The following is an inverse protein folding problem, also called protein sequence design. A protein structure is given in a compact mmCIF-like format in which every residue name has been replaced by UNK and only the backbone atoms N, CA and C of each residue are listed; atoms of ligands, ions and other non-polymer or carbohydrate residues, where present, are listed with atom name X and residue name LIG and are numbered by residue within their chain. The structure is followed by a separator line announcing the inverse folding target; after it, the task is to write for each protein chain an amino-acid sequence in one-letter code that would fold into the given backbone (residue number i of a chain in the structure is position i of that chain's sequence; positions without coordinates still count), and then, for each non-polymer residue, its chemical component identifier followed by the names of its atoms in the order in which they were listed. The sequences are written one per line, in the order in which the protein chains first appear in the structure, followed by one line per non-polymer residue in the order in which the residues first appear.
data_IF_466167460101
#
_entry.id   IF_466167460101
#
_cell.length_a   1.000
_cell.length_b   1.000
_cell.length_c   1.000
_cell.angle_alpha   90.00
_cell.angle_beta   90.00
_cell.angle_gamma   90.00
#
_symmetry.space_group_name_H-M   'P 1'
#
loop_
_entity.id
_entity.type
_entity.pdbx_description
1 polymer ?
#
# COMPACT_ATOMS: atom_id res chain seq x y z
N UNK A 1 23.38 5.14 -2.23
CA UNK A 1 23.59 6.25 -1.18
C UNK A 1 22.59 5.35 -0.64
N UNK A 2 23.00 4.45 0.52
CA UNK A 2 21.83 3.07 0.53
C UNK A 2 20.81 4.21 1.48
N UNK A 3 19.76 3.34 1.18
CA UNK A 3 18.36 4.09 2.05
C UNK A 3 18.36 3.88 3.65
N UNK A 4 18.54 4.79 3.69
CA UNK A 4 18.56 5.27 5.21
C UNK A 4 17.83 4.47 6.24
N UNK A 5 18.76 3.31 6.48
CA UNK A 5 18.15 1.90 7.84
C UNK A 5 16.54 2.72 8.99
N UNK A 6 15.83 2.40 8.46
CA UNK A 6 14.61 2.99 9.33
C UNK A 6 14.48 2.05 9.91
N UNK A 7 15.25 2.52 11.79
CA UNK A 7 15.60 1.88 12.81
C UNK A 7 13.63 1.08 13.29
N UNK A 8 13.56 0.34 14.34
CA UNK A 8 12.73 -0.32 14.71
C UNK A 8 11.87 1.13 15.38
N UNK A 9 12.94 1.98 16.57
CA UNK A 9 12.14 3.27 16.92
C UNK A 9 11.81 3.85 16.08
N UNK A 10 12.03 4.56 15.03
CA UNK A 10 11.58 5.22 14.04
C UNK A 10 9.98 4.61 13.56
N UNK A 11 10.15 3.44 13.51
CA UNK A 11 8.80 3.17 13.01
C UNK A 11 7.81 2.55 13.96
N UNK A 12 8.08 2.48 15.22
CA UNK A 12 6.98 2.72 16.35
C UNK A 12 6.87 4.18 16.75
N UNK A 13 7.51 4.94 16.71
CA UNK A 13 6.83 6.30 16.64
C UNK A 13 5.88 6.72 15.41
N UNK A 14 6.42 6.03 14.20
CA UNK A 14 5.47 6.74 13.26
C UNK A 14 4.08 5.64 13.19
N UNK A 15 4.17 4.47 13.81
CA UNK A 15 3.06 3.51 13.74
C UNK A 15 2.14 4.81 15.19
N UNK A 16 2.39 5.00 16.23
CA UNK A 16 1.99 5.46 17.15
C UNK A 16 1.04 7.03 16.74
N UNK A 17 1.99 7.56 15.75
CA UNK A 17 1.48 8.83 15.30
C UNK A 17 0.23 8.85 14.39
N UNK A 18 0.90 7.47 13.22
CA UNK A 18 -0.60 7.57 12.57
C UNK A 18 -2.01 6.89 13.29
N UNK A 19 -1.46 5.84 13.90
CA UNK A 19 -2.98 5.10 14.58
C UNK A 19 -2.67 5.22 16.12
N UNK A 20 -2.75 6.34 16.33
CA UNK A 20 -2.86 6.51 17.93
C UNK A 20 -3.38 5.53 19.07
N UNK A 21 -4.49 4.91 18.49
CA UNK A 21 -5.47 4.07 19.38
C UNK A 21 -4.93 2.54 18.60
N UNK A 22 -4.35 2.08 17.64
CA UNK A 22 -3.62 0.95 17.11
C UNK A 22 -2.68 0.43 17.76
N UNK A 23 -2.13 -1.06 18.13
CA UNK A 23 -1.51 -1.72 19.07
C UNK A 23 -0.29 -2.80 18.44
N UNK A 24 0.36 -3.04 19.03
CA UNK A 24 1.38 -3.90 18.40
C UNK A 24 1.73 -4.81 19.33
N UNK A 25 1.78 -6.25 19.52
CA UNK A 25 2.33 -7.41 20.68
C UNK A 25 2.86 -8.35 19.59
N UNK A 26 4.08 -9.32 20.79
CA UNK A 26 4.42 -10.39 19.88
C UNK A 26 4.54 -11.27 20.92
N UNK A 27 4.38 -12.51 20.76
CA UNK A 27 3.96 -13.90 21.47
C UNK A 27 5.34 -14.45 21.03
N UNK A 28 5.64 -15.60 22.21
CA UNK A 28 6.76 -16.55 21.80
C UNK A 28 5.92 -17.55 21.24
N UNK A 29 6.36 -17.79 19.87
CA UNK A 29 5.75 -18.78 19.44
C UNK A 29 6.74 -20.38 19.77
N UNK A 30 7.66 -20.17 20.12
CA UNK A 30 8.41 -21.57 20.15
C UNK A 30 9.87 -21.20 20.72
N UNK A 31 10.62 -22.10 20.99
CA UNK A 31 11.94 -22.16 22.20
C UNK A 31 12.58 -23.61 21.18
N UNK A 32 13.69 -23.37 20.95
CA UNK A 32 14.26 -24.54 20.17
C UNK A 32 15.84 -24.63 20.66
N UNK A 33 16.16 -25.47 21.43
CA UNK A 33 17.30 -25.96 22.62
C UNK A 33 17.93 -27.22 20.83
N UNK A 34 18.82 -26.71 20.72
CA UNK A 34 20.05 -27.31 19.72
C UNK A 34 20.81 -28.30 20.51
N UNK A 35 21.38 -29.33 19.74
CA UNK A 35 21.95 -30.10 20.07
C UNK A 35 23.62 -30.04 20.52
N UNK A 36 23.84 -28.46 20.35
CA UNK A 36 25.09 -28.05 20.10
C UNK A 36 25.21 -26.96 21.19
N UNK A 37 24.16 -26.39 21.95
CA UNK A 37 23.75 -25.86 23.11
C UNK A 37 23.34 -24.65 23.02
N UNK A 38 22.86 -24.15 21.50
CA UNK A 38 22.54 -23.07 21.27
C UNK A 38 21.17 -22.90 21.51
N UNK A 39 20.12 -21.62 21.82
CA UNK A 39 18.55 -21.26 22.06
C UNK A 39 18.41 -20.71 20.75
N UNK A 40 17.58 -20.96 20.15
CA UNK A 40 16.73 -19.71 19.10
C UNK A 40 15.34 -19.90 19.45
N UNK A 41 14.90 -18.72 19.64
CA UNK A 41 13.57 -18.25 20.23
C UNK A 41 12.69 -17.88 18.79
N UNK A 42 11.92 -17.96 18.63
CA UNK A 42 10.88 -17.44 17.05
C UNK A 42 9.83 -17.00 18.22
N UNK A 43 9.81 -15.52 17.79
CA UNK A 43 8.37 -14.61 18.09
C UNK A 43 7.53 -14.62 16.55
N UNK A 44 6.51 -14.35 17.29
CA UNK A 44 5.28 -14.13 16.10
C UNK A 44 4.60 -12.68 17.00
N UNK A 45 4.86 -11.59 15.77
CA UNK A 45 4.43 -10.62 16.09
C UNK A 45 2.63 -10.03 15.39
N UNK A 46 1.75 -9.78 15.50
CA UNK A 46 1.15 -9.08 15.49
C UNK A 46 0.34 -7.47 16.07
N UNK A 47 -0.25 -6.72 14.51
CA UNK A 47 0.22 -5.48 14.19
C UNK A 47 -1.82 -5.51 14.58
N UNK A 48 -2.69 -4.22 14.96
CA UNK A 48 -3.69 -4.09 15.06
C UNK A 48 -4.29 -2.16 14.54
N UNK A 49 -5.31 -2.45 13.79
CA UNK A 49 -5.43 -0.83 13.63
C UNK A 49 -6.90 -0.62 14.46
N UNK A 50 -7.52 0.21 15.15
CA UNK A 50 -8.74 0.67 15.51
C UNK A 50 -9.27 1.32 14.20
N UNK A 51 -10.56 0.79 13.97
CA UNK A 51 -11.71 0.75 12.55
C UNK A 51 -12.62 1.53 13.54
N UNK A 52 -12.83 2.95 12.83
CA UNK A 52 -14.32 4.06 12.99
C UNK A 52 -15.24 3.38 13.66
N UNK A 53 -15.65 2.96 14.14
CA UNK A 53 -17.42 2.62 14.52
C UNK A 53 -17.38 0.80 14.20
N UNK A 54 -16.61 0.33 14.47
CA UNK A 54 -16.38 -1.25 14.95
C UNK A 54 -14.98 -1.41 15.81
N UNK A 55 -14.27 -0.28 16.61
CA UNK A 55 -13.26 -0.56 17.38
C UNK A 55 -12.26 -2.13 16.44
N UNK A 56 -11.65 -2.35 17.70
CA UNK A 56 -10.35 -3.50 17.36
C UNK A 56 -10.84 -4.85 16.74
N UNK A 57 -10.73 -4.83 15.92
CA UNK A 57 -11.18 -6.53 15.00
C UNK A 57 -10.32 -7.50 15.10
N UNK A 58 -10.89 -8.55 15.78
CA UNK A 58 -10.26 -9.94 16.29
C UNK A 58 -9.00 -10.48 15.30
N UNK A 59 -8.94 -10.18 13.78
CA UNK A 59 -7.98 -10.87 13.04
C UNK A 59 -6.61 -9.49 13.23
N UNK A 60 -5.55 -9.77 13.07
CA UNK A 60 -4.40 -8.87 13.04
C UNK A 60 -4.47 -8.33 11.97
N UNK A 61 -4.09 -6.82 11.72
CA UNK A 61 -3.88 -6.21 9.95
C UNK A 61 -2.71 -6.58 9.63
N UNK A 62 -1.74 -6.69 10.28
CA UNK A 62 -0.73 -7.70 10.03
C UNK A 62 0.34 -8.38 11.08
N UNK A 63 0.97 -9.52 10.47
CA UNK A 63 2.17 -10.28 10.94
C UNK A 63 3.31 -10.72 10.82
N UNK A 64 4.07 -10.63 11.37
CA UNK A 64 5.27 -11.01 11.46
C UNK A 64 6.05 -11.99 12.38
N UNK A 65 6.74 -12.99 11.82
CA UNK A 65 7.71 -13.83 12.50
C UNK A 65 9.33 -13.22 12.49
N UNK A 66 10.23 -13.40 13.29
CA UNK A 66 11.34 -13.28 13.78
C UNK A 66 11.91 -14.32 14.53
N UNK A 67 12.89 -14.19 14.39
CA UNK A 67 14.16 -15.59 15.19
C UNK A 67 15.66 -14.63 15.93
N UNK A 68 15.42 -15.41 16.95
CA UNK A 68 16.92 -14.50 17.49
C UNK A 68 17.67 -15.72 18.10
N UNK A 69 18.86 -16.29 18.02
CA UNK A 69 19.84 -16.89 18.39
C UNK A 69 20.84 -16.79 19.43
N UNK A 70 21.38 -17.48 20.11
CA UNK A 70 22.85 -17.13 21.18
C UNK A 70 23.91 -17.41 20.25
N UNK A 71 23.90 -18.07 19.20
CA UNK A 71 24.79 -18.37 18.03
C UNK A 71 24.64 -17.48 16.76
N UNK A 72 23.95 -16.53 16.77
CA UNK A 72 23.93 -15.60 15.91
C UNK A 72 25.29 -14.64 15.47
N UNK A 73 25.65 -14.54 14.06
CA UNK A 73 26.62 -13.50 13.76
C UNK A 73 26.58 -12.23 14.34
N UNK A 74 25.58 -11.69 14.58
CA UNK A 74 25.13 -10.63 15.52
C UNK A 74 25.33 -10.77 17.16
N UNK A 75 26.64 -9.72 17.00
CA UNK A 75 26.83 -9.89 18.54
C UNK A 75 25.31 -9.06 19.61
N UNK A 76 24.75 -8.20 19.11
CA UNK A 76 23.37 -7.38 20.07
C UNK A 76 22.34 -8.66 19.78
N UNK A 77 22.29 -9.33 18.65
CA UNK A 77 21.29 -10.61 18.56
C UNK A 77 21.76 -11.84 19.95
N UNK A 78 22.79 -11.98 19.65
CA UNK A 78 23.19 -13.31 20.25
C UNK A 78 23.43 -12.90 21.77
N UNK A 79 23.62 -11.30 21.92
CA UNK A 79 23.51 -11.25 23.70
C UNK A 79 21.88 -11.05 24.15
N UNK A 80 21.41 -10.83 23.37
CA UNK A 80 19.80 -10.82 23.65
C UNK A 80 18.76 -11.16 22.65
N UNK A 81 18.66 -12.81 22.61
CA UNK A 81 17.93 -12.98 21.47
C UNK A 81 16.58 -13.12 21.69
N UNK A 82 15.55 -13.08 22.76
CA UNK A 82 14.82 -12.98 22.75
C UNK A 82 14.28 -11.58 22.52
N UNK A 83 14.76 -10.75 23.60
CA UNK A 83 14.56 -9.20 23.22
C UNK A 83 14.78 -8.44 21.57
N UNK A 84 15.89 -9.44 20.76
CA UNK A 84 16.07 -9.15 19.43
C UNK A 84 14.61 -9.81 18.53
N UNK A 85 14.71 -10.34 18.47
CA UNK A 85 13.37 -11.44 18.02
C UNK A 85 12.15 -10.42 18.14
N UNK A 86 11.41 -10.15 19.64
CA UNK A 86 10.53 -9.41 20.23
C UNK A 86 10.38 -8.13 18.94
N UNK A 87 11.68 -7.68 19.01
CA UNK A 87 11.96 -6.29 18.72
C UNK A 87 11.90 -6.33 16.92
N UNK A 88 12.32 -7.50 16.77
CA UNK A 88 12.50 -8.02 15.04
C UNK A 88 11.32 -7.65 14.67
N UNK A 89 10.15 -8.99 15.25
CA UNK A 89 9.20 -9.23 14.68
C UNK A 89 8.14 -8.05 14.70
N UNK A 90 8.22 -7.04 15.87
CA UNK A 90 6.98 -5.85 15.81
C UNK A 90 7.42 -4.98 14.77
N UNK A 91 9.03 -4.53 14.62
CA UNK A 91 9.41 -3.97 13.53
C UNK A 91 8.76 -4.08 12.40
N UNK A 92 8.89 -5.52 11.99
CA UNK A 92 8.76 -6.22 10.56
C UNK A 92 6.85 -6.18 10.50
N UNK A 93 6.08 -6.72 11.75
CA UNK A 93 4.10 -6.49 11.62
C UNK A 93 4.08 -5.07 11.04
N UNK A 94 4.96 -3.82 11.70
CA UNK A 94 4.54 -2.24 11.24
C UNK A 94 5.10 -2.50 9.94
N UNK A 95 6.11 -2.68 9.58
CA UNK A 95 6.16 -2.62 8.16
C UNK A 95 5.67 -3.48 6.67
N UNK A 96 5.04 -4.48 7.56
CA UNK A 96 4.11 -4.99 7.11
C UNK A 96 2.59 -4.20 6.88
N UNK A 97 1.99 -3.47 7.75
CA UNK A 97 1.07 -3.05 7.78
C UNK A 97 1.49 -1.46 6.78
N UNK A 98 2.89 -1.20 6.42
CA UNK A 98 3.06 0.07 5.62
C UNK A 98 3.80 0.65 6.35
N UNK A 99 3.86 0.80 7.64
CA UNK A 99 4.84 2.01 8.59
C UNK A 99 5.98 2.35 8.36
N UNK A 100 6.30 3.19 7.21
CA UNK A 100 7.87 3.62 7.17
C UNK A 100 8.60 2.65 6.30
N UNK A 101 7.50 2.11 5.19
CA UNK A 101 7.98 1.26 4.21
C UNK A 101 8.57 2.43 2.99
N UNK A 102 9.66 2.26 2.76
CA UNK A 102 10.22 2.89 1.90
C UNK A 102 9.25 3.37 0.72
N UNK A 103 8.57 2.49 0.39
CA UNK A 103 7.52 2.63 -0.49
C UNK A 103 6.71 3.83 -0.21
N UNK A 104 6.58 5.04 -0.52
CA UNK A 104 5.85 5.99 -0.50
C UNK A 104 4.87 6.18 -0.36
N UNK A 105 3.88 5.98 0.30
CA UNK A 105 2.44 5.35 0.49
C UNK A 105 1.62 6.29 -0.88
N UNK A 106 0.71 5.26 -1.90
CA UNK A 106 0.14 5.65 -2.80
C UNK A 106 -0.66 6.63 -2.42
N UNK A 107 0.12 7.67 -2.83
CA UNK A 107 -1.31 9.17 -1.80
C UNK A 107 -2.69 8.73 -2.74
N UNK A 108 -3.41 8.48 -1.77
CA UNK A 108 -4.95 8.02 -1.73
C UNK A 108 -5.58 9.58 -2.33
N UNK A 109 -5.14 9.75 -3.72
CA UNK A 109 -5.64 10.63 -4.75
C UNK A 109 -6.86 11.39 -3.84
N UNK A 110 -6.82 12.37 -3.81
CA UNK A 110 -8.37 13.13 -2.99
C UNK A 110 -9.29 13.03 -4.18
N UNK A 111 -10.64 13.08 -4.17
CA UNK A 111 -11.00 12.34 -5.20
C UNK A 111 -11.48 13.50 -6.12
N UNK A 112 -11.49 13.31 -6.89
CA UNK A 112 -11.04 14.25 -8.34
C UNK A 112 -12.30 14.56 -8.77
N UNK A 113 -12.75 16.01 -8.78
CA UNK A 113 -13.89 16.69 -9.52
C UNK A 113 -13.61 16.28 -11.28
N UNK A 114 -15.06 16.00 -11.74
CA UNK A 114 -15.45 15.35 -13.31
C UNK A 114 -14.64 16.47 -14.18
N UNK A 115 -14.56 17.52 -14.23
CA UNK A 115 -13.46 19.07 -14.52
C UNK A 115 -12.08 18.30 -14.42
N UNK A 116 -11.97 17.81 -13.82
CA UNK A 116 -10.45 17.52 -13.35
C UNK A 116 -9.82 15.68 -14.09
N UNK A 117 -11.12 15.15 -13.92
CA UNK A 117 -11.15 13.71 -14.87
C UNK A 117 -11.33 13.96 -15.90
N UNK A 118 -12.32 15.39 -16.84
CA UNK A 118 -12.18 15.66 -18.24
C UNK A 118 -11.14 16.48 -18.61
N UNK A 119 -10.60 17.27 -17.74
CA UNK A 119 -9.33 17.38 -18.59
C UNK A 119 -8.39 16.81 -18.59
N UNK A 120 -7.76 15.55 -17.90
CA UNK A 120 -6.99 14.49 -17.78
C UNK A 120 -7.06 13.33 -19.27
N UNK A 121 -8.64 13.76 -19.39
CA UNK A 121 -8.67 12.70 -20.66
C UNK A 121 -8.50 13.37 -22.13
N UNK A 122 -8.90 14.75 -21.67
CA UNK A 122 -8.94 15.41 -23.05
C UNK A 122 -7.24 15.66 -23.21
N UNK A 123 -6.06 16.15 -21.89
CA UNK A 123 -4.73 16.03 -22.16
C UNK A 123 -4.22 14.47 -23.01
N UNK A 124 -4.52 13.65 -22.58
CA UNK A 124 -4.39 12.46 -22.66
C UNK A 124 -4.99 12.16 -24.46
N UNK A 125 -5.86 12.35 -24.74
CA UNK A 125 -6.37 12.84 -26.09
C UNK A 125 -5.61 13.37 -26.63
N UNK A 126 -5.16 14.12 -26.93
CA UNK A 126 -4.44 15.16 -27.14
C UNK A 126 -2.72 14.79 -27.56
N UNK A 127 -2.70 13.90 -26.39
CA UNK A 127 -0.89 13.24 -26.36
C UNK A 127 -0.98 11.96 -27.86
N UNK A 128 -2.02 11.78 -28.05
CA UNK A 128 -2.27 10.65 -28.87
C UNK A 128 -2.41 11.11 -30.81
N UNK A 129 -1.38 11.40 -31.36
CA UNK A 129 -1.07 11.98 -32.62
C UNK A 129 -2.30 11.61 -33.35
N UNK A 130 -3.07 12.71 -33.52
CA UNK A 130 -4.11 12.46 -34.68
C UNK A 130 -5.34 12.19 -34.23
N UNK A 131 -5.54 12.00 -32.76
CA UNK A 131 -6.47 11.35 -32.08
C UNK A 131 -8.12 12.44 -32.28
N UNK A 132 -8.93 12.42 -33.15
CA UNK A 132 -9.59 13.77 -32.81
C UNK A 132 -10.85 13.15 -31.61
N UNK A 133 -11.77 14.11 -30.91
CA UNK A 133 -13.14 13.94 -30.55
C UNK A 133 -13.84 12.63 -31.38
N UNK A 134 -14.06 12.72 -31.95
CA UNK A 134 -14.95 11.96 -33.40
C UNK A 134 -14.25 10.72 -33.40
N UNK A 135 -12.89 10.62 -33.56
CA UNK A 135 -11.74 9.19 -33.56
C UNK A 135 -12.05 8.50 -32.57
N UNK A 136 -11.97 9.19 -31.13
CA UNK A 136 -11.97 8.42 -29.71
C UNK A 136 -13.66 7.93 -29.53
N UNK A 137 -14.76 8.77 -30.30
CA UNK A 137 -16.05 7.85 -30.05
C UNK A 137 -16.42 7.11 -30.45
N UNK A 138 -15.75 6.90 -32.02
CA UNK A 138 -15.79 5.81 -33.04
C UNK A 138 -14.96 4.57 -32.25
N UNK A 139 -14.06 4.67 -31.93
CA UNK A 139 -12.91 3.50 -31.26
C UNK A 139 -13.78 3.19 -29.61
N UNK A 140 -14.25 4.19 -29.16
CA UNK A 140 -14.94 3.54 -27.85
C UNK A 140 -16.64 2.68 -28.39
N UNK A 141 -17.20 3.49 -29.27
CA UNK A 141 -18.28 2.43 -30.06
C UNK A 141 -18.02 1.05 -30.09
N UNK A 142 -16.44 0.87 -31.36
CA UNK A 142 -16.55 -0.11 -31.18
C UNK A 142 -15.92 -1.45 -29.98
N UNK A 143 -16.00 -0.84 -28.95
CA UNK A 143 -15.88 -1.24 -27.41
C UNK A 143 -16.81 -1.41 -26.95
N UNK A 144 -17.89 -0.93 -27.39
CA UNK A 144 -19.65 -1.16 -27.25
C UNK A 144 -20.50 0.17 -26.58
N UNK A 145 -19.91 0.90 -26.40
CA UNK A 145 -19.81 2.26 -25.44
C UNK A 145 -21.12 3.13 -26.77
N UNK A 146 -21.91 3.49 -26.49
CA UNK A 146 -22.85 4.91 -26.86
C UNK A 146 -22.26 6.15 -27.04
N UNK A 147 -21.02 5.85 -27.75
CA UNK A 147 -20.17 7.17 -27.59
C UNK A 147 -20.45 7.89 -28.82
N UNK A 148 -20.34 9.34 -28.78
CA UNK A 148 -20.99 10.11 -30.00
C UNK A 148 -19.85 11.53 -29.46
N UNK A 149 -19.38 11.92 -30.64
CA UNK A 149 -18.52 13.84 -30.09
C UNK A 149 -18.92 14.36 -29.34
N UNK A 150 -20.38 14.54 -28.87
CA UNK A 150 -20.83 15.13 -28.10
C UNK A 150 -20.73 15.00 -26.67
N UNK A 151 -20.50 13.12 -26.50
CA UNK A 151 -20.33 12.51 -25.46
C UNK A 151 -18.80 12.75 -24.88
N UNK A 152 -17.76 12.75 -25.96
CA UNK A 152 -16.51 13.15 -25.48
C UNK A 152 -16.41 14.55 -25.21
N UNK A 153 -17.00 15.69 -26.03
CA UNK A 153 -16.99 16.59 -25.58
C UNK A 153 -17.33 17.09 -24.08
N UNK A 154 -18.78 16.38 -23.81
CA UNK A 154 -19.07 16.52 -22.84
C UNK A 154 -18.30 16.14 -21.17
N UNK A 155 -17.73 14.97 -21.11
CA UNK A 155 -16.71 14.13 -20.54
C UNK A 155 -15.47 15.19 -20.25
N UNK A 156 -14.83 15.62 -21.72
CA UNK A 156 -13.55 16.57 -21.69
C UNK A 156 -14.29 17.83 -20.90
N UNK A 157 -15.09 18.43 -20.54
CA UNK A 157 -15.59 19.61 -19.88
C UNK A 157 -16.21 19.41 -18.63
N UNK A 158 -16.05 17.93 -17.69
CA UNK A 158 -16.50 17.63 -17.07
C UNK A 158 -18.18 17.34 -16.73
N UNK A 159 -18.91 18.16 -17.91
CA UNK A 159 -20.47 17.81 -17.71
C UNK A 159 -21.15 16.42 -17.54
N UNK A 160 -20.50 15.73 -17.77
CA UNK A 160 -20.82 14.28 -17.80
C UNK A 160 -19.78 13.49 -17.14
N UNK A 161 -20.20 12.66 -16.04
CA UNK A 161 -19.06 11.88 -15.69
C UNK A 161 -18.61 10.80 -16.70
N UNK A 162 -17.70 10.65 -16.56
CA UNK A 162 -16.82 9.27 -17.12
C UNK A 162 -16.74 7.76 -15.98
N UNK A 163 -17.82 7.34 -16.59
CA UNK A 163 -18.18 5.49 -15.65
C UNK A 163 -16.91 4.70 -15.63
N UNK A 164 -16.23 3.92 -14.22
CA UNK A 164 -14.96 3.53 -14.52
C UNK A 164 -14.98 2.38 -15.52
N UNK A 165 -16.22 1.73 -16.11
CA UNK A 165 -16.24 0.70 -17.03
C UNK A 165 -15.32 1.47 -18.49
N UNK A 166 -15.96 2.61 -18.62
CA UNK A 166 -15.35 3.55 -19.54
C UNK A 166 -14.12 4.18 -19.42
N UNK A 167 -13.83 4.17 -18.35
CA UNK A 167 -12.71 4.27 -17.81
C UNK A 167 -11.32 3.63 -18.13
N UNK A 168 -11.98 2.04 -17.63
CA UNK A 168 -10.51 1.24 -18.20
C UNK A 168 -10.22 1.28 -19.50
N UNK A 169 -11.36 1.08 -20.34
CA UNK A 169 -11.05 1.14 -22.01
C UNK A 169 -10.12 2.47 -21.75
N UNK A 170 -10.43 3.92 -21.71
CA UNK A 170 -9.42 4.78 -21.57
C UNK A 170 -8.21 4.61 -21.74
N UNK A 171 -7.84 3.98 -20.44
CA UNK A 171 -6.55 3.78 -19.73
C UNK A 171 -5.60 3.08 -20.68
N UNK A 172 -6.18 1.65 -21.22
CA UNK A 172 -5.99 0.88 -22.61
C UNK A 172 -5.43 1.99 -24.12
N UNK A 173 -6.39 2.90 -24.13
CA UNK A 173 -6.12 3.39 -25.62
C UNK A 173 -5.62 4.57 -25.48
N UNK A 174 -6.15 5.33 -24.69
CA UNK A 174 -4.95 6.89 -24.46
C UNK A 174 -4.26 6.76 -23.63
N UNK A 175 -4.25 5.61 -22.44
CA UNK A 175 -2.94 6.03 -21.26
C UNK A 175 -4.06 6.47 -20.49
N UNK A 176 -5.19 6.86 -20.70
CA UNK A 176 -5.98 7.87 -19.13
C UNK A 176 -5.36 6.75 -18.04
N UNK A 177 -4.98 7.67 -17.34
CA UNK A 177 -4.65 6.73 -15.97
C UNK A 177 -5.85 7.23 -14.52
N UNK A 178 -6.72 6.01 -14.35
CA UNK A 178 -7.17 5.52 -13.61
C UNK A 178 -6.66 5.34 -12.04
#
# INVERSE_FOLDING_TARGET
MDEEFVTAAERFAAFREQHPNGYVEATLDRVLEHPDGHVTYVMNAAAYLERPGFGMVSRPDATAWAQGSTKDDNAIIAGSPLESADTIARSRALRNLGILDGAKPAKIREPQTEEQIGAEVQAAREKMPGLSQKGLALVMTTRGFKWSQATVSQIEKGERPLRLSEADHLAELIRFRT
#
